data_IF_936955261090
#
_entry.id   IF_936955261090
#
_cell.length_a   1.000
_cell.length_b   1.000
_cell.length_c   1.000
_cell.angle_alpha   90.00
_cell.angle_beta   90.00
_cell.angle_gamma   90.00
#
_symmetry.space_group_name_H-M   'P 1'
#
loop_
_entity.id
_entity.type
_entity.pdbx_description
1 polymer ?
#
# COMPACT_ATOMS: atom_id res chain seq x y z
N UNK A 1 22.15 2.00 21.53
CA UNK A 1 21.71 1.50 21.46
C UNK A 1 21.19 1.53 20.61
N UNK A 2 21.38 1.36 20.03
CA UNK A 2 20.92 1.43 19.72
C UNK A 2 20.65 1.01 19.28
N UNK A 3 20.46 0.46 18.98
CA UNK A 3 20.13 0.03 18.89
C UNK A 3 19.82 0.03 18.53
N UNK A 4 20.24 0.02 18.10
CA UNK A 4 19.54 -0.46 17.84
C UNK A 4 19.81 -0.71 16.85
N UNK A 5 19.64 -1.21 16.74
CA UNK A 5 19.78 -1.03 16.65
C UNK A 5 19.55 -1.39 15.96
N UNK A 6 19.36 -2.00 15.10
CA UNK A 6 19.07 -2.02 14.74
C UNK A 6 18.64 -2.20 14.41
N UNK A 7 18.34 -1.99 14.10
CA UNK A 7 17.48 -2.80 14.41
C UNK A 7 16.67 -2.75 13.87
N UNK A 8 16.19 -2.48 13.54
CA UNK A 8 14.91 -3.07 13.28
C UNK A 8 14.46 -2.38 12.75
N UNK A 9 13.91 -2.68 11.56
CA UNK A 9 13.41 -1.32 10.73
C UNK A 9 11.98 -0.67 10.80
N UNK A 10 11.40 -1.68 11.55
CA UNK A 10 10.06 -0.92 11.68
C UNK A 10 9.72 0.60 12.74
N UNK A 11 10.99 0.27 13.50
CA UNK A 11 11.02 1.35 14.80
C UNK A 11 11.69 2.72 13.76
N UNK A 12 11.90 2.57 12.67
CA UNK A 12 12.47 3.73 11.88
C UNK A 12 11.55 5.21 11.37
N UNK A 13 10.29 4.38 12.16
CA UNK A 13 9.31 4.75 11.09
C UNK A 13 7.94 5.68 12.41
N UNK A 14 7.96 6.48 12.63
CA UNK A 14 7.48 7.74 14.07
C UNK A 14 5.97 7.31 13.27
N UNK A 15 5.31 7.38 11.73
CA UNK A 15 3.98 7.10 12.11
C UNK A 15 3.54 6.79 10.52
N UNK A 16 2.54 6.09 9.76
CA UNK A 16 2.01 5.69 8.60
C UNK A 16 2.28 6.61 7.95
N UNK A 17 1.77 8.29 8.28
CA UNK A 17 1.99 8.89 7.32
C UNK A 17 3.78 9.57 6.59
N UNK A 18 4.61 8.94 7.42
CA UNK A 18 6.17 9.17 7.16
C UNK A 18 6.47 7.72 6.56
N UNK A 19 6.06 6.62 6.86
CA UNK A 19 6.24 5.28 6.21
C UNK A 19 5.77 5.65 4.77
N UNK A 20 4.08 6.00 4.58
CA UNK A 20 3.91 5.80 2.93
C UNK A 20 4.78 7.35 1.99
N UNK A 21 5.45 8.24 3.04
CA UNK A 21 5.90 8.87 2.27
C UNK A 21 7.40 8.45 1.95
N UNK A 22 7.94 7.51 2.84
CA UNK A 22 9.36 6.76 2.33
C UNK A 22 8.41 5.78 1.31
N UNK A 23 8.07 5.33 1.24
CA UNK A 23 7.82 4.22 0.01
C UNK A 23 6.99 4.77 -0.82
N UNK A 24 7.19 6.35 -1.26
CA UNK A 24 5.92 6.96 -2.84
C UNK A 24 6.93 6.33 -3.82
N UNK A 25 8.21 6.42 -3.76
CA UNK A 25 8.69 6.10 -5.14
C UNK A 25 8.06 4.74 -5.69
N UNK A 26 8.20 3.75 -4.79
CA UNK A 26 7.81 2.25 -5.06
C UNK A 26 6.31 2.35 -5.24
N UNK A 27 5.44 2.81 -4.66
CA UNK A 27 4.06 3.47 -5.06
C UNK A 27 3.93 4.13 -6.33
N UNK A 28 4.78 4.70 -6.60
CA UNK A 28 4.44 5.65 -8.10
C UNK A 28 5.02 4.60 -9.07
N UNK A 29 5.71 3.88 -8.85
CA UNK A 29 6.35 2.80 -9.93
C UNK A 29 5.27 1.99 -10.07
N UNK A 30 4.74 1.60 -8.75
CA UNK A 30 3.47 0.46 -9.47
C UNK A 30 2.50 0.91 -9.95
N UNK A 31 2.10 1.97 -9.72
CA UNK A 31 1.02 3.16 -10.56
C UNK A 31 1.52 3.40 -12.02
N UNK A 32 2.93 3.49 -12.16
CA UNK A 32 3.11 3.62 -13.88
C UNK A 32 3.13 2.09 -14.75
N UNK A 33 3.34 0.86 -13.70
CA UNK A 33 2.83 -0.05 -14.29
C UNK A 33 1.73 -0.31 -14.55
N UNK A 34 0.62 -0.32 -13.67
CA UNK A 34 -0.59 -0.20 -13.89
C UNK A 34 -1.39 0.16 -14.69
N UNK A 35 -0.94 1.42 -14.83
CA UNK A 35 -1.09 2.82 -16.29
C UNK A 35 -0.73 1.50 -17.54
N UNK A 36 0.67 0.87 -17.27
CA UNK A 36 0.34 0.00 -18.62
C UNK A 36 -0.37 -0.99 -19.10
N UNK A 37 -0.69 -1.66 -17.82
CA UNK A 37 -1.25 -2.83 -17.67
C UNK A 37 -3.08 -2.72 -17.78
N UNK A 38 -3.15 -1.35 -18.37
CA UNK A 38 -4.67 -0.88 -18.70
C UNK A 38 -5.61 -0.55 -17.54
N UNK A 39 -4.91 -0.06 -16.25
CA UNK A 39 -5.80 0.06 -14.67
C UNK A 39 -4.91 1.67 -14.51
N UNK A 40 -5.27 2.51 -15.34
CA UNK A 40 -4.80 3.96 -15.38
C UNK A 40 -5.87 4.76 -14.06
N UNK A 41 -6.58 4.02 -13.33
CA UNK A 41 -6.86 5.11 -12.27
C UNK A 41 -6.98 4.76 -10.82
N UNK A 42 -6.06 4.10 -10.77
CA UNK A 42 -5.61 3.32 -9.50
C UNK A 42 -4.35 4.32 -9.47
N UNK A 43 -4.23 4.94 -8.33
CA UNK A 43 -3.24 5.69 -7.37
C UNK A 43 -2.59 4.95 -6.47
N UNK A 44 -1.85 5.57 -6.20
CA UNK A 44 -0.38 5.41 -5.20
C UNK A 44 -1.22 5.14 -3.67
N UNK A 45 -2.68 5.59 -3.65
CA UNK A 45 -2.82 5.60 -2.35
C UNK A 45 -4.18 4.53 -2.01
N UNK A 46 -4.67 4.22 -3.32
CA UNK A 46 -5.54 2.96 -3.55
C UNK A 46 -4.27 1.77 -3.53
N UNK A 47 -3.60 1.42 -3.65
CA UNK A 47 -2.56 0.72 -3.61
C UNK A 47 -2.22 0.63 -2.47
N UNK A 48 -1.97 1.46 -1.30
CA UNK A 48 -1.36 1.32 -0.05
C UNK A 48 -2.65 1.07 0.59
N UNK A 49 -3.65 1.75 0.33
CA UNK A 49 -4.64 1.13 1.25
C UNK A 49 -5.41 0.02 0.84
N UNK A 50 -5.20 -0.55 -0.48
CA UNK A 50 -5.10 -2.56 -0.41
C UNK A 50 -4.42 -2.91 0.46
N UNK A 51 -3.12 -2.72 0.01
CA UNK A 51 -1.91 -3.41 1.21
C UNK A 51 -2.54 -3.83 2.54
N UNK A 52 -2.47 -1.87 3.15
CA UNK A 52 -2.96 -2.33 4.68
C UNK A 52 -3.47 -3.07 4.87
N UNK A 53 -5.03 -2.81 4.08
CA UNK A 53 -6.43 -4.35 4.70
C UNK A 53 -6.30 -5.47 4.35
N UNK A 54 -5.77 -5.59 3.09
CA UNK A 54 -5.94 -7.02 2.73
C UNK A 54 -4.74 -7.85 3.19
N UNK A 55 -3.35 -7.38 3.31
CA UNK A 55 -2.38 -8.12 3.01
C UNK A 55 -1.56 -8.13 4.46
N UNK A 56 -1.31 -6.60 4.94
CA UNK A 56 -0.44 -6.20 6.12
C UNK A 56 -1.10 -6.32 7.47
N UNK A 57 -2.51 -6.57 7.32
CA UNK A 57 -3.27 -6.48 8.39
C UNK A 57 -2.71 -7.88 9.64
N UNK A 58 -2.78 -8.59 9.02
CA UNK A 58 -2.48 -10.26 9.69
C UNK A 58 -0.98 -10.29 9.52
N UNK A 59 -0.13 -9.31 9.23
CA UNK A 59 0.96 -9.44 9.28
C UNK A 59 1.91 -8.77 10.38
N UNK A 60 2.65 -9.72 11.05
CA UNK A 60 3.47 -8.98 12.03
C UNK A 60 5.02 -8.49 11.54
N UNK A 61 5.88 -7.47 12.09
CA UNK A 61 7.37 -7.60 12.36
C UNK A 61 7.55 -6.76 10.85
N UNK A 62 6.79 -6.49 10.21
CA UNK A 62 6.96 -5.88 8.43
C UNK A 62 8.03 -5.37 8.40
N UNK A 63 9.37 -5.82 7.52
CA UNK A 63 10.56 -4.75 7.66
C UNK A 63 10.16 -3.75 6.23
N UNK A 64 10.68 -2.70 5.98
CA UNK A 64 10.90 -2.10 4.87
C UNK A 64 10.85 -3.02 3.47
N UNK A 65 11.74 -3.92 3.52
CA UNK A 65 11.62 -4.31 2.20
C UNK A 65 10.80 -4.98 1.79
N UNK A 66 9.74 -6.14 2.97
CA UNK A 66 8.59 -6.14 2.65
C UNK A 66 7.73 -5.65 2.31
N UNK A 67 7.90 -4.48 2.72
CA UNK A 67 6.84 -3.49 2.07
C UNK A 67 6.67 -3.09 0.96
N UNK A 68 7.81 -2.70 0.32
CA UNK A 68 8.56 -2.33 -0.60
C UNK A 68 8.31 -3.39 -1.87
N UNK A 69 8.54 -4.71 -1.45
CA UNK A 69 8.59 -5.60 -2.64
C UNK A 69 6.70 -6.10 -2.32
N UNK A 70 6.08 -5.65 -1.07
CA UNK A 70 4.70 -6.26 -1.46
C UNK A 70 4.58 -4.79 -2.15
N UNK A 71 4.43 -4.01 -2.78
CA UNK A 71 4.14 -3.20 -3.67
C UNK A 71 4.34 -3.10 -4.90
N UNK A 72 5.24 -3.72 -4.64
CA UNK A 72 5.94 -3.98 -6.30
C UNK A 72 5.32 -5.23 -6.55
N UNK A 73 4.70 -6.14 -5.85
CA UNK A 73 4.19 -7.87 -6.68
C UNK A 73 2.92 -7.38 -5.87
N UNK A 74 2.48 -6.47 -6.08
CA UNK A 74 0.83 -7.16 -5.48
C UNK A 74 -0.04 -7.17 -6.43
N UNK A 75 -1.01 -8.29 -6.91
CA UNK A 75 -1.92 -9.08 -7.61
C UNK A 75 -3.01 -7.69 -8.07
N UNK A 76 -2.55 -8.02 -9.33
CA UNK A 76 -3.18 -6.75 -10.21
C UNK A 76 -4.54 -7.08 -9.92
N UNK A 77 -5.40 -7.95 -10.68
CA UNK A 77 -6.35 -8.71 -10.39
C UNK A 77 -7.54 -7.81 -8.46
N UNK A 78 -6.26 -8.62 -7.92
CA UNK A 78 -7.34 -8.23 -6.72
C UNK A 78 -7.24 -6.97 -6.23
N UNK A 79 -6.10 -6.16 -6.73
CA UNK A 79 -6.43 -4.24 -6.37
C UNK A 79 -7.57 -3.91 -7.22
N UNK A 80 -7.59 -4.25 -8.33
CA UNK A 80 -8.59 -3.39 -9.20
C UNK A 80 -10.10 -4.26 -8.53
N UNK A 81 -10.36 -5.44 -7.99
CA UNK A 81 -11.20 -5.93 -7.63
C UNK A 81 -11.59 -5.07 -6.10
N UNK A 82 -10.09 -4.96 -5.11
CA UNK A 82 -10.79 -4.30 -4.45
C UNK A 82 -10.62 -2.44 -4.20
N UNK A 83 -10.42 -1.86 -5.89
CA UNK A 83 -10.78 -0.81 -5.81
C UNK A 83 -11.80 -0.48 -6.27
N UNK A 84 -12.84 -1.47 -7.07
CA UNK A 84 -13.78 -1.67 -7.23
C UNK A 84 -14.83 -1.28 -6.60
N UNK A 85 -14.39 -2.19 -5.46
CA UNK A 85 -15.45 -2.60 -4.09
C UNK A 85 -15.32 -1.36 -3.29
N UNK A 86 -14.37 -0.54 -3.43
CA UNK A 86 -14.10 0.56 -2.47
C UNK A 86 -15.00 1.27 -3.26
N UNK A 87 -15.09 1.89 -4.28
CA UNK A 87 -15.80 2.77 -5.69
C UNK A 87 -17.37 2.20 -5.03
N UNK A 88 -17.36 1.37 -5.40
CA UNK A 88 -18.97 0.69 -5.12
C UNK A 88 -19.44 1.67 -3.73
N UNK A 89 -18.83 1.51 -2.59
CA UNK A 89 -19.11 1.60 -1.13
C UNK A 89 -19.30 3.21 -1.44
N UNK A 90 -18.78 3.54 -1.76
CA UNK A 90 -18.62 5.08 -2.08
C UNK A 90 -19.90 5.54 -2.68
N UNK A 91 -20.52 5.01 -3.53
CA UNK A 91 -21.85 5.23 -4.35
C UNK A 91 -22.69 4.72 -3.33
N UNK A 92 -23.06 3.98 -2.82
CA UNK A 92 -23.97 3.50 -1.69
C UNK A 92 -23.98 4.29 -1.00
N UNK A 93 -22.76 4.99 -0.41
CA UNK A 93 -23.32 5.80 0.60
C UNK A 93 -24.58 6.38 1.02
N UNK A 94 -25.72 6.50 1.72
CA UNK A 94 -26.67 7.15 2.23
C UNK A 94 -26.57 8.56 1.93
N UNK A 95 -27.73 9.42 1.64
CA UNK A 95 -27.46 10.84 1.65
C UNK A 95 -28.34 11.15 2.68
N UNK A 96 -28.77 10.25 3.38
CA UNK A 96 -29.49 11.18 4.65
C UNK A 96 -28.60 11.65 5.03
#
# INVERSE_FOLDING_TARGET
>A
MYEKRGDKMEVTFQSEQELYQHVMPALHAKRMDLKRHQLPYIKEEDIWNYLKEKEWIQKKNLELYHIVSDIMNCDEVKLDDYFKTVLERKRRRPIL
#
